data_IF_670575425969
#
_entry.id   IF_670575425969
#
_cell.length_a   1.000
_cell.length_b   1.000
_cell.length_c   1.000
_cell.angle_alpha   90.00
_cell.angle_beta   90.00
_cell.angle_gamma   90.00
#
_symmetry.space_group_name_H-M   'P 1'
#
loop_
_entity.id
_entity.type
_entity.pdbx_description
1 polymer ?
#
# COMPACT_ATOMS: atom_id res chain seq x y z
N UNK A 1 -13.26 1.23 11.50
CA UNK A 1 -12.25 1.87 11.92
C UNK A 1 -12.03 2.89 10.91
N UNK A 2 -12.40 4.29 10.62
CA UNK A 2 -12.28 5.36 9.27
C UNK A 2 -10.96 5.38 9.11
N UNK A 3 -10.13 5.76 8.60
CA UNK A 3 -8.87 6.21 8.13
C UNK A 3 -8.31 7.31 8.73
N UNK A 4 -7.85 6.98 9.92
CA UNK A 4 -7.84 8.25 10.83
C UNK A 4 -6.88 9.18 10.67
N UNK A 5 -5.69 9.61 8.99
CA UNK A 5 -4.62 10.39 8.85
C UNK A 5 -5.73 10.81 8.06
N UNK A 6 -6.44 10.34 7.08
CA UNK A 6 -7.42 11.16 6.14
C UNK A 6 -8.22 11.76 7.05
N UNK A 7 -9.20 11.15 7.77
CA UNK A 7 -9.63 12.57 8.77
C UNK A 7 -9.66 13.72 8.94
N UNK A 8 -8.27 13.08 10.13
CA UNK A 8 -6.79 14.04 10.49
C UNK A 8 -6.91 15.60 9.20
N UNK A 9 -6.33 15.12 8.43
CA UNK A 9 -6.12 16.52 7.08
C UNK A 9 -7.34 17.05 6.91
N UNK A 10 -8.49 16.18 6.57
CA UNK A 10 -9.91 16.82 6.07
C UNK A 10 -10.30 17.62 7.28
N UNK A 11 -10.54 17.38 8.22
CA UNK A 11 -10.73 18.14 9.73
C UNK A 11 -9.54 19.71 9.14
N UNK A 12 -8.54 20.01 9.40
CA UNK A 12 -6.93 20.45 9.17
C UNK A 12 -7.58 21.54 8.47
N UNK A 13 -8.14 20.60 6.77
CA UNK A 13 -8.59 21.82 5.66
C UNK A 13 -9.58 22.73 5.88
N UNK A 14 -10.70 21.69 6.73
CA UNK A 14 -11.80 22.48 7.17
C UNK A 14 -11.74 23.52 8.18
N UNK A 15 -10.72 23.70 8.42
CA UNK A 15 -10.33 24.67 9.52
C UNK A 15 -10.74 24.40 11.11
N UNK A 16 -10.65 23.26 11.29
CA UNK A 16 -11.36 22.88 12.78
C UNK A 16 -10.22 23.46 13.73
N UNK A 17 -10.60 23.48 14.72
CA UNK A 17 -9.43 23.81 15.50
C UNK A 17 -9.26 22.08 16.43
N UNK A 18 -8.18 22.56 17.11
CA UNK A 18 -7.10 21.41 17.28
C UNK A 18 -7.98 20.02 18.61
N UNK A 19 -8.49 20.84 19.31
CA UNK A 19 -9.43 20.42 20.40
C UNK A 19 -10.56 19.40 19.56
N UNK A 20 -11.17 19.65 18.81
CA UNK A 20 -12.13 19.57 18.34
C UNK A 20 -11.84 18.14 17.50
N UNK A 21 -10.79 18.36 16.73
CA UNK A 21 -9.98 17.42 16.03
C UNK A 21 -9.12 16.37 16.95
N UNK A 22 -9.27 16.43 17.98
CA UNK A 22 -8.46 15.47 18.82
C UNK A 22 -9.79 14.56 19.64
N UNK A 23 -10.74 15.64 19.78
CA UNK A 23 -12.21 14.64 20.74
C UNK A 23 -12.81 13.91 19.44
N UNK A 24 -12.64 14.39 18.45
CA UNK A 24 -13.29 13.55 17.01
C UNK A 24 -12.81 12.50 17.06
N UNK A 25 -11.06 12.36 16.91
CA UNK A 25 -10.13 10.99 17.09
C UNK A 25 -10.30 10.24 17.90
N UNK A 26 -10.44 10.76 19.35
CA UNK A 26 -10.82 10.16 20.69
C UNK A 26 -11.85 9.26 20.45
N UNK A 27 -13.13 10.00 20.34
CA UNK A 27 -14.28 8.98 20.21
C UNK A 27 -13.78 7.54 19.12
N UNK A 28 -13.47 7.59 17.57
CA UNK A 28 -12.62 6.63 17.02
C UNK A 28 -12.38 5.60 17.27
N UNK A 29 -11.34 6.06 18.28
CA UNK A 29 -10.49 5.17 19.15
C UNK A 29 -11.37 4.11 20.17
N UNK A 30 -12.20 5.20 21.17
CA UNK A 30 -12.95 4.49 21.94
C UNK A 30 -14.31 3.69 21.25
N UNK A 31 -14.95 4.40 20.21
CA UNK A 31 -15.80 3.24 19.43
C UNK A 31 -15.13 1.95 19.15
N UNK A 32 -14.28 2.19 18.07
CA UNK A 32 -13.61 0.53 17.72
C UNK A 32 -12.48 -0.01 18.23
N UNK A 33 -12.01 0.17 19.41
CA UNK A 33 -11.21 -0.09 20.60
C UNK A 33 -11.35 -0.20 21.84
N UNK A 34 -11.07 -1.50 22.19
CA UNK A 34 -10.76 -1.32 23.88
C UNK A 34 -9.70 -0.83 24.54
N UNK A 35 -9.64 0.42 24.35
CA UNK A 35 -8.28 0.73 25.19
C UNK A 35 -8.77 2.10 25.88
N UNK A 36 -8.01 2.58 27.06
CA UNK A 36 -8.53 3.42 28.21
C UNK A 36 -8.39 5.55 27.53
N UNK A 37 -9.09 6.48 27.99
CA UNK A 37 -9.20 7.40 27.19
C UNK A 37 -8.00 8.19 27.29
N UNK A 38 -6.72 8.20 28.04
CA UNK A 38 -5.64 8.54 27.83
C UNK A 38 -4.79 7.91 26.83
N UNK A 39 -4.68 6.71 26.87
CA UNK A 39 -4.20 5.97 25.75
C UNK A 39 -4.95 6.53 24.08
N UNK A 40 -6.21 6.51 24.36
CA UNK A 40 -7.17 6.93 23.00
C UNK A 40 -6.45 8.41 22.43
N UNK A 41 -6.05 9.49 23.70
CA UNK A 41 -6.13 11.21 23.39
C UNK A 41 -4.45 11.22 22.77
N UNK A 42 -3.20 10.01 23.92
CA UNK A 42 -2.21 9.92 23.43
C UNK A 42 -1.97 9.95 21.74
N UNK A 43 -3.06 8.42 21.22
CA UNK A 43 -2.79 8.38 19.96
C UNK A 43 -3.33 9.11 18.70
N UNK A 44 -4.43 9.67 19.11
CA UNK A 44 -5.27 11.10 18.47
C UNK A 44 -4.14 11.93 18.61
N UNK A 45 -3.47 12.48 19.79
CA UNK A 45 -2.10 13.66 19.47
C UNK A 45 -1.25 13.12 18.47
N UNK A 46 -0.76 11.70 18.65
CA UNK A 46 0.12 11.46 18.00
C UNK A 46 0.24 11.55 16.17
N UNK A 47 -1.36 11.13 15.83
CA UNK A 47 -1.96 11.13 14.39
C UNK A 47 -1.84 12.96 14.20
N UNK A 48 -2.70 13.49 14.90
CA UNK A 48 -2.72 15.05 14.86
C UNK A 48 -1.23 15.97 14.01
N UNK A 49 -0.63 15.41 15.29
CA UNK A 49 0.79 16.14 15.26
C UNK A 49 1.44 15.30 13.67
N UNK A 50 1.36 14.51 13.28
CA UNK A 50 2.47 13.76 12.13
C UNK A 50 1.42 14.53 11.01
N UNK A 51 0.45 14.43 11.02
CA UNK A 51 -0.66 14.89 9.87
C UNK A 51 -0.28 16.92 9.52
N UNK A 52 0.00 17.49 10.69
CA UNK A 52 -0.11 18.98 10.41
C UNK A 52 1.87 19.38 10.44
N UNK A 53 2.81 18.13 11.03
CA UNK A 53 4.21 18.41 10.23
C UNK A 53 4.61 17.59 9.46
N UNK A 54 3.72 16.84 8.59
CA UNK A 54 3.49 16.12 6.85
C UNK A 54 2.70 16.90 6.15
N UNK A 55 2.06 18.37 6.40
CA UNK A 55 1.35 19.09 5.52
C UNK A 55 2.26 19.45 4.75
N UNK A 56 1.98 19.12 3.50
CA UNK A 56 2.92 19.33 2.24
C UNK A 56 2.96 20.75 1.88
N UNK A 57 1.49 21.28 1.95
CA UNK A 57 1.31 23.00 2.32
C UNK A 57 2.08 23.91 2.57
N UNK A 58 2.61 23.22 3.44
CA UNK A 58 3.65 24.64 4.48
C UNK A 58 5.06 24.17 3.51
N UNK A 59 5.27 23.57 2.74
CA UNK A 59 6.89 23.14 2.02
C UNK A 59 6.71 24.69 1.56
N UNK A 60 7.78 25.58 1.37
CA UNK A 60 8.00 27.06 0.70
C UNK A 60 8.43 27.02 -0.54
N UNK A 61 9.33 25.64 -1.08
CA UNK A 61 9.88 25.99 -2.50
C UNK A 61 9.15 25.21 -3.24
N UNK A 62 8.54 25.75 -4.23
CA UNK A 62 7.63 24.83 -5.53
C UNK A 62 7.77 23.72 -5.60
N UNK A 63 8.92 23.64 -5.96
CA UNK A 63 9.39 22.52 -7.22
C UNK A 63 9.17 21.17 -6.29
N UNK A 64 9.67 21.15 -5.14
CA UNK A 64 10.06 20.03 -4.02
C UNK A 64 8.24 19.92 -3.26
N UNK A 65 7.65 20.79 -3.49
CA UNK A 65 5.92 20.55 -2.98
C UNK A 65 5.27 20.03 -4.28
N UNK A 66 5.79 20.31 -5.43
CA UNK A 66 5.40 19.67 -6.77
C UNK A 66 5.60 18.22 -6.58
N UNK A 67 7.33 17.69 -6.77
CA UNK A 67 7.32 16.57 -6.25
C UNK A 67 7.26 15.93 -5.62
N UNK A 68 6.88 15.80 -4.34
CA UNK A 68 6.14 15.77 -3.35
C UNK A 68 4.46 15.04 -3.64
N UNK A 69 4.09 16.38 -3.90
CA UNK A 69 2.48 16.16 -4.30
C UNK A 69 2.02 14.54 -5.16
N UNK A 70 0.56 14.35 -4.59
CA UNK A 70 -0.09 13.29 -5.28
C UNK A 70 -0.83 13.98 -6.58
N UNK A 71 -0.52 13.40 -7.81
CA UNK A 71 -1.59 13.35 -8.82
C UNK A 71 -3.19 12.67 -8.44
N UNK A 72 -3.89 13.03 -8.19
CA UNK A 72 -5.24 12.85 -7.59
C UNK A 72 -5.36 12.10 -9.13
N UNK A 73 -5.99 10.65 -9.38
CA UNK A 73 -6.68 9.66 -10.43
C UNK A 73 -8.21 10.21 -10.42
N UNK A 74 -8.27 11.43 -9.52
CA UNK A 74 -9.85 11.16 -9.22
C UNK A 74 -11.55 10.12 -9.22
N UNK A 75 -10.74 8.80 -8.86
CA UNK A 75 -11.61 7.46 -8.45
C UNK A 75 -11.21 7.19 -7.08
N UNK A 76 -12.26 6.66 -6.90
CA UNK A 76 -12.46 6.16 -5.41
C UNK A 76 -12.54 5.01 -5.41
N UNK A 77 -11.90 4.31 -4.11
CA UNK A 77 -11.95 2.70 -3.91
C UNK A 77 -13.44 1.96 -4.31
N UNK A 78 -14.50 2.69 -4.02
CA UNK A 78 -15.48 2.79 -4.05
C UNK A 78 -15.94 2.14 -5.77
N UNK A 79 -15.37 2.75 -6.55
CA UNK A 79 -15.97 2.70 -8.14
C UNK A 79 -14.90 1.80 -8.90
N UNK A 80 -13.50 1.05 -8.00
CA UNK A 80 -12.67 0.24 -8.47
C UNK A 80 -13.65 -1.29 -8.06
N UNK A 81 -14.39 -1.51 -7.31
CA UNK A 81 -15.05 -2.59 -7.11
C UNK A 81 -14.41 -4.28 -5.63
N UNK A 82 -13.66 -3.80 -5.64
CA UNK A 82 -12.76 -4.98 -4.85
C UNK A 82 -11.86 -4.38 -3.52
N UNK A 83 -11.99 -4.86 -2.50
CA UNK A 83 -11.72 -4.57 -1.27
C UNK A 83 -10.97 -5.52 -0.85
N UNK A 84 -10.30 -5.35 0.39
CA UNK A 84 -8.83 -6.47 1.09
C UNK A 84 -10.02 -7.26 1.77
N UNK A 85 -10.05 -8.97 1.52
CA UNK A 85 -9.93 -9.65 2.58
C UNK A 85 -11.77 -10.67 2.78
N UNK A 86 -12.76 -10.33 1.43
CA UNK A 86 -13.83 -10.74 1.42
C UNK A 86 -13.87 -11.74 0.65
N UNK A 87 -14.86 -12.51 1.03
CA UNK A 87 -15.57 -13.79 -0.10
C UNK A 87 -15.45 -13.26 -1.81
N UNK A 88 -16.19 -12.00 -1.85
CA UNK A 88 -15.98 -11.64 -2.48
C UNK A 88 -14.55 -10.99 -3.75
N UNK A 89 -14.00 -10.70 -2.82
CA UNK A 89 -12.36 -10.58 -2.84
C UNK A 89 -11.87 -11.58 -3.91
N UNK A 90 -11.96 -12.53 -3.11
CA UNK A 90 -11.35 -13.89 -3.67
C UNK A 90 -12.07 -14.56 -5.03
N UNK A 91 -13.50 -14.13 -5.18
CA UNK A 91 -14.17 -14.46 -6.05
C UNK A 91 -13.74 -13.77 -7.18
N UNK A 92 -13.11 -12.21 -7.18
CA UNK A 92 -12.78 -11.23 -8.33
C UNK A 92 -11.48 -12.01 -8.91
N UNK A 93 -10.34 -12.23 -7.98
CA UNK A 93 -9.31 -12.45 -7.77
C UNK A 93 -8.90 -13.93 -8.64
N UNK A 94 -9.96 -14.88 -8.46
CA UNK A 94 -10.04 -16.16 -8.80
C UNK A 94 -10.62 -15.92 -10.13
N UNK A 95 -11.52 -15.14 -10.71
CA UNK A 95 -11.94 -14.37 -11.81
C UNK A 95 -10.78 -14.21 -13.21
N UNK A 96 -9.93 -12.99 -11.93
CA UNK A 96 -8.48 -12.20 -12.33
C UNK A 96 -7.90 -13.67 -12.93
N UNK A 97 -7.60 -14.55 -12.57
CA UNK A 97 -6.71 -15.40 -12.67
C UNK A 97 -7.22 -16.69 -13.80
N UNK A 98 -8.36 -16.58 -13.78
CA UNK A 98 -9.19 -17.56 -14.92
C UNK A 98 -9.06 -16.85 -16.50
N UNK A 99 -9.21 -15.47 -16.55
CA UNK A 99 -9.19 -14.86 -17.06
C UNK A 99 -7.54 -14.40 -17.76
N UNK A 100 -6.59 -14.61 -17.26
CA UNK A 100 -4.92 -14.20 -17.65
C UNK A 100 -4.46 -15.79 -17.62
N UNK A 101 -4.87 -16.70 -17.48
CA UNK A 101 -4.31 -18.35 -17.83
C UNK A 101 -4.00 -17.91 -19.33
N UNK A 102 -2.52 -18.21 -19.32
CA UNK A 102 -2.35 -18.76 -20.76
C UNK A 102 -1.88 -19.77 -20.93
N UNK A 103 -1.35 -20.24 -22.57
CA UNK A 103 -1.02 -21.27 -22.32
C UNK A 103 0.16 -22.24 -21.87
N UNK A 104 1.33 -21.41 -21.26
CA UNK A 104 2.46 -21.19 -20.88
C UNK A 104 2.00 -21.78 -19.32
N UNK A 105 2.24 -22.77 -18.57
CA UNK A 105 1.85 -23.33 -17.34
C UNK A 105 3.30 -23.04 -16.90
N UNK A 106 2.93 -21.67 -16.30
CA UNK A 106 3.90 -21.39 -14.81
C UNK A 106 3.99 -22.68 -13.71
N UNK A 107 5.34 -22.84 -12.63
CA UNK A 107 5.63 -23.72 -11.90
C UNK A 107 4.63 -23.12 -10.67
N UNK A 108 4.60 -21.94 -10.72
CA UNK A 108 3.50 -21.55 -9.68
C UNK A 108 2.46 -20.69 -10.22
N UNK A 109 1.53 -20.77 -10.41
CA UNK A 109 0.51 -19.91 -11.46
C UNK A 109 -0.03 -19.00 -10.95
N UNK A 110 -1.01 -18.17 -11.23
CA UNK A 110 -2.17 -16.90 -10.39
C UNK A 110 -3.23 -18.15 -9.78
N UNK A 111 -3.29 -19.29 -10.56
CA UNK A 111 -4.13 -20.03 -9.63
C UNK A 111 -3.65 -21.09 -8.65
N UNK A 112 -2.85 -20.80 -8.19
CA UNK A 112 -2.37 -21.52 -7.05
C UNK A 112 -2.32 -19.93 -5.88
N UNK A 113 -2.98 -18.95 -6.03
CA UNK A 113 -3.37 -17.98 -5.03
C UNK A 113 -2.11 -17.45 -3.80
N UNK A 114 -0.82 -17.50 -4.69
CA UNK A 114 0.56 -17.32 -3.38
C UNK A 114 0.67 -16.18 -3.53
N UNK A 115 1.14 -15.48 -2.51
CA UNK A 115 2.05 -14.66 -2.53
C UNK A 115 3.31 -13.86 -3.83
N UNK A 116 3.34 -15.30 -4.51
CA UNK A 116 4.24 -14.86 -5.91
C UNK A 116 3.71 -15.96 -6.86
N UNK A 117 4.73 -15.75 -7.97
CA UNK A 117 4.26 -16.70 -9.27
C UNK A 117 5.79 -17.17 -9.46
N UNK A 118 6.23 -17.99 -10.23
CA UNK A 118 7.33 -18.94 -10.33
C UNK A 118 7.70 -20.00 -11.80
N UNK A 119 8.42 -19.75 -12.51
CA UNK A 119 8.96 -20.64 -13.68
C UNK A 119 10.11 -21.40 -13.15
N UNK A 120 10.27 -22.78 -13.74
CA UNK A 120 11.54 -23.23 -14.30
C UNK A 120 12.29 -23.04 -15.06
N UNK A 121 13.62 -22.64 -14.99
CA UNK A 121 14.49 -22.00 -15.66
C UNK A 121 14.68 -22.76 -17.23
N UNK A 122 14.54 -24.39 -16.82
CA UNK A 122 14.29 -25.31 -17.60
C UNK A 122 13.20 -25.51 -18.71
N UNK A 123 11.92 -24.16 -18.75
CA UNK A 123 11.12 -24.46 -19.33
C UNK A 123 11.54 -22.93 -20.35
N UNK A 124 12.45 -22.37 -20.17
CA UNK A 124 12.63 -21.41 -20.98
C UNK A 124 13.45 -21.23 -22.13
N UNK A 125 12.66 -21.33 -23.38
CA UNK A 125 14.05 -21.08 -24.91
C UNK A 125 15.37 -20.54 -24.77
N UNK A 126 16.14 -20.29 -25.38
CA UNK A 126 16.70 -19.85 -25.56
C UNK A 126 18.21 -19.18 -24.54
N UNK A 127 17.92 -19.97 -23.10
CA UNK A 127 19.00 -19.59 -22.24
C UNK A 127 20.16 -20.71 -22.35
N UNK A 128 21.13 -19.48 -23.13
CA UNK A 128 22.57 -20.71 -23.78
C UNK A 128 23.43 -20.37 -22.74
N UNK A 129 23.72 -20.15 -21.54
CA UNK A 129 25.28 -20.17 -20.69
C UNK A 129 24.60 -20.88 -19.10
N UNK A 130 24.91 -22.20 -19.19
CA UNK A 130 24.89 -22.53 -17.95
C UNK A 130 26.23 -23.00 -17.14
N UNK A 131 25.98 -21.86 -15.87
CA UNK A 131 27.12 -22.63 -14.82
C UNK A 131 26.58 -23.24 -13.53
N UNK A 132 25.05 -23.98 -14.14
CA UNK A 132 24.33 -24.40 -13.16
C UNK A 132 23.58 -25.55 -13.75
N UNK A 133 23.00 -26.23 -13.39
CA UNK A 133 21.99 -27.33 -13.73
C UNK A 133 20.35 -26.64 -13.24
N UNK A 134 20.04 -26.68 -15.03
CA UNK A 134 18.89 -25.74 -14.95
C UNK A 134 17.95 -26.99 -14.85
N UNK A 135 17.83 -27.77 -14.44
CA UNK A 135 16.35 -28.53 -14.40
C UNK A 135 16.10 -28.42 -12.47
N UNK A 136 16.84 -27.86 -11.72
CA UNK A 136 16.72 -27.69 -10.38
C UNK A 136 16.77 -26.05 -10.05
N UNK A 137 16.65 -25.30 -10.93
CA UNK A 137 16.65 -23.59 -10.96
C UNK A 137 14.85 -23.17 -11.16
N UNK A 138 14.27 -22.22 -10.16
CA UNK A 138 13.21 -21.38 -10.23
C UNK A 138 13.60 -20.17 -10.08
N UNK A 139 12.84 -19.17 -11.20
CA UNK A 139 12.95 -17.81 -10.99
C UNK A 139 11.42 -17.70 -10.28
N UNK A 140 11.72 -16.94 -9.49
CA UNK A 140 10.39 -16.59 -8.54
C UNK A 140 9.77 -14.72 -8.39
N UNK A 141 8.67 -14.68 -8.70
CA UNK A 141 8.71 -12.93 -9.06
C UNK A 141 6.94 -13.01 -7.66
N UNK A 142 7.83 -11.81 -7.46
CA UNK A 142 6.66 -11.65 -6.33
C UNK A 142 6.44 -9.50 -6.62
N UNK A 143 5.18 -9.44 -6.58
CA UNK A 143 4.35 -8.39 -6.96
C UNK A 143 4.06 -7.67 -5.21
N UNK A 144 4.41 -6.31 -4.78
CA UNK A 144 3.59 -6.21 -3.54
C UNK A 144 2.95 -4.82 -4.11
N UNK A 145 1.25 -4.60 -3.45
CA UNK A 145 1.08 -3.37 -3.74
C UNK A 145 1.15 -2.77 -2.53
N UNK A 146 1.77 -1.29 -2.28
CA UNK A 146 1.94 -0.67 -0.84
C UNK A 146 0.68 0.25 -0.53
N UNK A 147 0.41 -0.24 0.35
CA UNK A 147 -0.53 0.66 1.00
C UNK A 147 0.41 1.15 2.46
N UNK A 148 1.00 2.31 2.09
CA UNK A 148 1.74 2.68 3.18
C UNK A 148 1.33 4.37 3.53
N UNK A 149 1.58 4.79 4.60
CA UNK A 149 1.77 6.08 5.15
C UNK A 149 2.58 7.14 4.24
N UNK A 150 3.61 6.50 3.03
CA UNK A 150 3.86 7.26 1.81
C UNK A 150 3.09 7.62 0.85
N UNK A 151 2.31 6.45 0.44
CA UNK A 151 1.00 7.41 -0.24
C UNK A 151 0.81 8.83 -0.82
N UNK A 152 1.00 9.13 0.20
CA UNK A 152 0.92 10.54 0.80
C UNK A 152 1.80 11.08 -0.27
N UNK A 153 3.19 10.90 -0.29
CA UNK A 153 4.60 11.47 -1.11
C UNK A 153 4.96 10.20 -2.40
N UNK A 154 4.72 10.01 -2.94
CA UNK A 154 4.46 8.91 -4.30
C UNK A 154 5.90 8.86 -4.41
N UNK A 155 6.34 9.98 -4.73
CA UNK A 155 8.09 10.12 -5.21
C UNK A 155 8.84 9.34 -3.78
N UNK A 156 8.53 10.18 -2.62
CA UNK A 156 9.09 8.45 -1.75
C UNK A 156 9.10 7.29 -1.58
N UNK A 157 7.91 7.39 -1.89
CA UNK A 157 7.44 6.01 -1.75
C UNK A 157 8.44 4.88 -2.75
N UNK A 158 8.61 5.57 -4.18
CA UNK A 158 9.33 4.42 -4.84
C UNK A 158 10.64 4.01 -4.61
N UNK A 159 10.95 5.15 -3.59
CA UNK A 159 12.38 4.48 -2.98
C UNK A 159 12.30 3.66 -1.99
N UNK A 160 11.15 2.98 -1.46
CA UNK A 160 11.12 2.38 -0.88
C UNK A 160 10.74 1.24 -1.20
N UNK A 161 10.63 1.24 -2.17
CA UNK A 161 10.35 -0.10 -3.16
C UNK A 161 11.70 -0.66 -3.81
N UNK A 162 12.58 0.23 -3.61
CA UNK A 162 13.61 0.13 -4.25
C UNK A 162 14.98 -0.12 -3.63
N UNK A 163 14.58 -0.10 -1.87
CA UNK A 163 15.95 -0.45 -1.01
C UNK A 163 16.14 -2.82 -0.94
N UNK A 164 17.33 -2.64 -2.04
CA UNK A 164 18.40 -3.50 -2.15
C UNK A 164 18.66 -3.54 -0.53
N UNK A 165 18.85 -4.61 0.22
CA UNK A 165 19.82 -4.75 1.34
C UNK A 165 21.08 -4.70 0.75
N UNK A 166 21.58 -4.02 0.35
CA UNK A 166 22.90 -3.34 -0.36
C UNK A 166 23.43 -3.06 0.91
N UNK A 167 23.57 -3.50 2.25
CA UNK A 167 24.71 -3.75 3.15
C UNK A 167 25.76 -4.66 3.44
N UNK A 168 26.60 -4.85 2.66
CA UNK A 168 27.89 -5.57 2.31
C UNK A 168 28.93 -4.43 2.69
#
# INVERSE_FOLDING_TARGET
MSDLEGLTRNLLEAGNTEHEILERLVQEYLDFKEIDKTSAFKYAKAIYEECKRSDINSISKPFIRELLSVRKANVTVGKQGVGCRGAGDFFVHKLITELSETDYKAFLSPSSLDDAGAVLMSNIEGYNNKPFDLDDLIIVSKMEGIHSRLSDFPFICGFHVNLDDNNS
#
